data_IF_306762836664
#
_entry.id   IF_306762836664
#
_cell.length_a   1.000
_cell.length_b   1.000
_cell.length_c   1.000
_cell.angle_alpha   90.00
_cell.angle_beta   90.00
_cell.angle_gamma   90.00
#
_symmetry.space_group_name_H-M   'P 1'
#
loop_
_entity.id
_entity.type
_entity.pdbx_description
1 polymer ?
#
# COMPACT_ATOMS: atom_id res chain seq x y z
N UNK A 1 16.48 -8.84 -0.75
CA UNK A 1 14.94 -8.84 0.00
C UNK A 1 13.85 -9.36 -0.58
N UNK A 2 13.45 -10.12 -0.77
CA UNK A 2 12.04 -10.60 -1.15
C UNK A 2 10.50 -10.03 -0.75
N UNK A 3 9.57 -9.71 -1.67
CA UNK A 3 8.56 -8.96 -1.31
C UNK A 3 7.72 -10.39 -1.34
N UNK A 4 6.36 -10.40 -0.45
CA UNK A 4 5.68 -11.25 -0.56
C UNK A 4 4.82 -11.96 -1.69
N UNK A 5 4.32 -11.16 -2.97
CA UNK A 5 3.97 -11.26 -4.08
C UNK A 5 5.12 -11.85 -4.76
N UNK A 6 6.56 -11.68 -4.65
CA UNK A 6 7.67 -12.26 -5.51
C UNK A 6 7.60 -13.85 -4.78
N UNK A 7 7.92 -14.16 -3.59
CA UNK A 7 7.82 -15.15 -2.98
C UNK A 7 6.41 -16.16 -3.45
N UNK A 8 5.31 -15.33 -3.47
CA UNK A 8 3.89 -16.40 -4.30
C UNK A 8 4.48 -16.36 -5.65
N UNK A 9 4.69 -15.81 -6.18
CA UNK A 9 4.99 -15.87 -7.51
C UNK A 9 6.12 -17.16 -7.70
N UNK A 10 7.38 -17.54 -6.90
CA UNK A 10 8.03 -18.54 -6.95
C UNK A 10 7.26 -19.82 -6.56
N UNK A 11 6.80 -20.01 -5.74
CA UNK A 11 6.36 -20.89 -5.02
C UNK A 11 5.11 -21.38 -6.08
N UNK A 12 4.54 -20.52 -7.27
CA UNK A 12 3.81 -20.85 -8.10
C UNK A 12 4.26 -21.60 -9.85
N UNK A 13 5.82 -21.75 -9.10
CA UNK A 13 6.54 -22.05 -10.28
C UNK A 13 6.91 -23.69 -10.22
N UNK A 14 6.68 -23.86 -8.66
CA UNK A 14 6.88 -25.87 -8.57
C UNK A 14 5.63 -25.90 -8.51
N UNK A 15 4.65 -27.53 -8.63
CA UNK A 15 4.17 -28.44 -8.72
C UNK A 15 3.20 -27.83 -9.94
N UNK A 16 3.54 -27.95 -10.74
CA UNK A 16 2.60 -28.07 -12.51
C UNK A 16 2.22 -29.36 -13.29
N UNK A 17 2.80 -30.14 -12.01
CA UNK A 17 2.52 -31.36 -12.71
C UNK A 17 2.13 -32.32 -11.93
N UNK A 18 1.65 -33.87 -12.23
CA UNK A 18 1.16 -34.18 -11.42
C UNK A 18 1.60 -34.99 -10.27
N UNK A 19 3.04 -34.56 -9.87
CA UNK A 19 3.86 -35.39 -9.19
C UNK A 19 3.95 -34.14 -7.73
N UNK A 20 3.48 -34.73 -6.45
CA UNK A 20 3.75 -33.63 -5.52
C UNK A 20 5.09 -32.70 -5.73
N UNK A 21 5.25 -31.16 -5.22
CA UNK A 21 5.80 -30.78 -5.12
C UNK A 21 6.00 -30.04 -3.90
N UNK A 22 7.47 -29.83 -3.16
CA UNK A 22 7.49 -29.13 -2.09
C UNK A 22 8.37 -27.58 -2.46
N UNK A 23 7.90 -26.58 -1.85
CA UNK A 23 8.37 -25.42 -1.73
C UNK A 23 9.72 -25.17 -0.35
N UNK A 24 10.64 -25.08 -0.03
CA UNK A 24 11.64 -24.95 1.02
C UNK A 24 11.54 -23.59 1.07
N UNK A 25 11.33 -23.06 2.10
CA UNK A 25 11.96 -21.28 2.36
C UNK A 25 12.72 -21.42 3.62
N UNK A 26 14.13 -21.30 2.84
CA UNK A 26 15.46 -20.84 3.89
C UNK A 26 15.75 -19.24 4.20
N UNK A 27 16.07 -19.12 5.48
CA UNK A 27 16.48 -17.85 6.10
C UNK A 27 17.51 -17.96 7.23
N UNK A 28 17.99 -17.19 7.41
CA UNK A 28 18.76 -16.85 8.47
C UNK A 28 18.41 -15.91 9.41
N UNK A 29 18.66 -15.87 10.29
CA UNK A 29 18.59 -15.05 12.20
C UNK A 29 19.75 -14.15 11.91
N UNK A 30 19.46 -12.75 12.85
CA UNK A 30 17.85 -12.86 13.24
C UNK A 30 16.93 -12.06 11.75
N UNK A 31 15.26 -12.44 12.02
CA UNK A 31 14.76 -11.98 11.30
C UNK A 31 14.06 -10.60 11.69
N UNK A 32 13.93 -9.89 11.22
CA UNK A 32 12.73 -8.67 10.92
C UNK A 32 11.54 -8.86 11.51
N UNK A 33 10.58 -8.29 11.77
CA UNK A 33 9.37 -8.36 12.14
C UNK A 33 8.40 -8.48 10.59
N UNK A 34 8.76 -7.69 9.87
CA UNK A 34 8.37 -8.23 8.74
C UNK A 34 8.79 -9.19 7.73
N UNK A 35 10.34 -9.09 7.98
CA UNK A 35 10.37 -10.80 7.24
C UNK A 35 9.67 -11.85 8.25
N UNK A 36 9.29 -11.93 9.16
CA UNK A 36 8.88 -13.24 9.95
C UNK A 36 7.48 -13.33 9.39
N UNK A 37 6.65 -12.08 9.78
CA UNK A 37 5.37 -12.45 8.96
C UNK A 37 4.78 -12.62 8.09
N UNK A 38 6.12 -12.33 6.70
CA UNK A 38 5.96 -12.81 5.31
C UNK A 38 6.19 -14.28 5.52
N UNK A 39 7.14 -14.57 6.07
CA UNK A 39 7.60 -16.12 5.80
C UNK A 39 6.17 -16.72 6.90
N UNK A 40 5.28 -16.25 7.81
CA UNK A 40 4.37 -17.02 8.03
C UNK A 40 3.07 -16.94 7.57
N UNK A 41 3.13 -15.36 6.79
CA UNK A 41 2.08 -15.96 5.62
C UNK A 41 1.83 -17.11 4.66
N UNK A 42 3.32 -16.99 4.12
CA UNK A 42 3.34 -17.71 2.86
C UNK A 42 3.40 -19.44 3.50
N UNK A 43 3.39 -19.73 4.44
CA UNK A 43 3.46 -20.84 5.30
C UNK A 43 1.92 -20.86 5.92
N UNK A 44 1.05 -19.89 5.39
CA UNK A 44 -0.26 -20.11 6.59
C UNK A 44 -1.19 -20.80 5.33
N UNK A 45 -1.12 -19.74 3.68
CA UNK A 45 -1.94 -19.89 2.63
C UNK A 45 -1.44 -19.65 1.55
N UNK A 46 -2.14 -20.76 0.45
CA UNK A 46 -1.79 -20.93 -0.83
C UNK A 46 -2.48 -19.19 -1.41
N UNK A 47 -3.45 -18.96 -1.63
CA UNK A 47 -4.48 -18.26 -1.81
C UNK A 47 -3.89 -16.94 -1.72
N UNK A 48 -3.60 -16.39 -3.42
CA UNK A 48 -2.88 -15.29 -4.08
C UNK A 48 -3.59 -14.06 -3.81
N UNK A 49 -4.93 -13.89 -3.48
CA UNK A 49 -5.97 -12.87 -2.83
C UNK A 49 -5.50 -12.35 -1.55
N UNK A 50 -5.39 -13.38 -0.34
CA UNK A 50 -4.91 -13.36 1.17
C UNK A 50 -3.65 -12.86 0.83
N UNK A 51 -2.83 -13.47 0.54
CA UNK A 51 -1.28 -13.11 0.30
C UNK A 51 -1.16 -11.19 -0.31
N UNK A 52 -1.63 -10.76 -1.47
CA UNK A 52 -2.23 -9.94 -1.99
C UNK A 52 -2.98 -8.70 -0.99
N UNK A 53 -3.79 -8.90 0.18
CA UNK A 53 -4.19 -8.26 1.31
C UNK A 53 -2.71 -7.94 2.11
N UNK A 54 -2.35 -8.86 2.51
CA UNK A 54 -1.63 -9.30 3.38
C UNK A 54 -0.30 -8.43 3.16
N UNK A 55 0.55 -8.52 1.49
CA UNK A 55 1.25 -7.80 0.66
C UNK A 55 0.93 -6.12 1.30
N UNK A 56 -0.04 -5.71 0.96
CA UNK A 56 -0.96 -4.33 1.47
C UNK A 56 -0.53 -4.37 2.63
N UNK A 57 -1.02 -4.86 3.63
CA UNK A 57 -1.16 -4.07 4.87
C UNK A 57 0.25 -4.38 5.43
N UNK A 58 1.49 -4.75 5.01
CA UNK A 58 2.91 -5.12 5.18
C UNK A 58 3.87 -3.62 4.78
N UNK A 59 3.10 -3.46 3.38
CA UNK A 59 3.61 -2.43 2.60
C UNK A 59 3.03 -1.09 3.68
N UNK A 60 2.10 -1.25 4.02
CA UNK A 60 0.96 -0.25 4.55
C UNK A 60 0.35 0.41 2.77
N UNK A 61 -0.80 1.80 3.37
CA UNK A 61 -1.24 2.18 2.37
C UNK A 61 -0.53 3.15 1.73
N UNK A 62 0.27 3.72 2.10
CA UNK A 62 1.45 4.93 1.32
C UNK A 62 2.40 3.47 0.29
N UNK A 63 2.72 2.58 0.05
CA UNK A 63 3.17 2.16 -1.28
C UNK A 63 2.47 1.48 -2.26
N UNK A 64 0.69 1.62 -2.00
CA UNK A 64 -0.39 1.45 -3.07
C UNK A 64 -0.23 2.38 -4.42
N UNK A 65 0.36 3.75 -4.43
CA UNK A 65 0.55 4.78 -5.57
C UNK A 65 1.80 4.29 -5.92
N UNK A 66 2.69 3.21 -5.58
CA UNK A 66 3.77 3.07 -6.01
C UNK A 66 4.78 4.18 -5.96
N UNK A 67 6.32 3.61 -5.40
CA UNK A 67 7.09 3.99 -4.29
C UNK A 67 7.30 5.10 -3.48
N UNK A 68 8.21 5.05 -2.51
CA UNK A 68 8.39 6.12 -1.69
C UNK A 68 8.78 7.03 -2.51
N UNK A 69 8.21 7.77 -3.48
CA UNK A 69 8.48 8.79 -4.56
C UNK A 69 8.54 10.03 -3.76
N UNK A 70 9.85 10.59 -3.19
CA UNK A 70 10.52 11.67 -2.89
C UNK A 70 9.98 13.06 -3.11
N UNK A 71 8.33 12.64 -3.19
CA UNK A 71 7.50 14.01 -3.78
C UNK A 71 6.34 13.57 -3.24
N UNK A 72 5.46 12.83 -3.32
CA UNK A 72 3.94 13.02 -2.86
C UNK A 72 4.50 13.44 -1.38
N UNK A 73 3.28 14.23 -1.58
CA UNK A 73 2.91 14.92 -0.06
C UNK A 73 2.68 14.14 0.95
N UNK A 74 3.71 13.86 2.01
CA UNK A 74 3.17 12.84 3.39
C UNK A 74 1.90 13.57 3.85
N UNK A 75 0.40 13.01 4.34
CA UNK A 75 0.15 13.46 4.65
C UNK A 75 0.41 13.77 6.45
N UNK A 76 0.27 14.66 6.54
CA UNK A 76 1.10 15.22 7.74
C UNK A 76 0.39 14.91 9.10
N UNK A 77 -1.17 14.55 9.07
CA UNK A 77 -2.22 14.12 9.79
C UNK A 77 -2.78 13.01 9.69
N UNK A 78 -3.28 12.62 7.91
CA UNK A 78 -4.65 11.88 7.88
C UNK A 78 -3.53 10.26 7.96
N UNK A 79 -4.00 9.45 8.05
CA UNK A 79 -3.97 8.37 7.96
C UNK A 79 -4.85 7.32 7.20
N UNK A 80 -4.48 7.17 5.62
CA UNK A 80 -6.02 6.47 4.66
C UNK A 80 -6.19 5.46 5.23
N UNK A 81 -5.62 4.41 5.82
CA UNK A 81 -5.77 2.70 5.95
C UNK A 81 -6.42 3.45 7.11
N UNK A 82 -6.48 4.24 8.37
CA UNK A 82 -7.20 4.30 9.45
C UNK A 82 -8.34 5.14 9.15
N UNK A 83 -7.98 6.16 8.15
CA UNK A 83 -9.61 7.03 8.37
C UNK A 83 -10.05 6.86 6.95
N UNK A 84 -9.94 5.50 6.23
CA UNK A 84 -10.50 5.16 4.68
C UNK A 84 -12.03 5.37 5.12
N UNK A 85 -12.94 5.15 6.24
CA UNK A 85 -14.13 5.19 6.24
C UNK A 85 -14.64 6.93 5.69
N UNK A 86 -13.76 8.01 6.06
CA UNK A 86 -14.18 8.87 5.91
C UNK A 86 -13.81 9.51 4.60
N UNK A 87 -13.52 8.93 3.56
CA UNK A 87 -12.77 9.38 2.34
C UNK A 87 -13.94 9.61 1.32
N UNK A 88 -15.31 8.95 1.57
CA UNK A 88 -16.55 9.24 0.78
C UNK A 88 -16.85 10.61 1.62
N UNK A 89 -16.87 11.07 2.31
CA UNK A 89 -17.54 12.61 3.02
C UNK A 89 -16.16 13.37 2.55
N UNK A 90 -15.00 13.15 2.77
CA UNK A 90 -13.97 13.97 2.31
C UNK A 90 -14.12 14.68 0.67
N UNK A 91 -14.03 13.65 -0.03
CA UNK A 91 -14.31 13.88 -1.37
C UNK A 91 -15.77 14.69 -1.63
N UNK A 92 -17.22 14.09 -1.12
CA UNK A 92 -18.02 15.05 -1.57
C UNK A 92 -18.31 16.25 -0.55
N UNK A 93 -17.50 16.73 0.16
CA UNK A 93 -17.29 18.17 0.66
C UNK A 93 -16.38 18.69 0.21
N UNK A 94 -14.93 18.62 -0.74
CA UNK A 94 -14.42 18.90 -1.45
C UNK A 94 -14.52 19.64 -2.82
N UNK A 95 -15.76 18.60 -2.74
CA UNK A 95 -16.39 19.04 -4.44
C UNK A 95 -17.74 20.28 -3.88
N UNK A 96 -18.50 20.16 -3.05
CA UNK A 96 -19.31 20.91 -2.31
C UNK A 96 -18.56 22.52 -2.31
N UNK A 97 -17.54 22.41 -1.69
CA UNK A 97 -16.25 23.37 -1.19
C UNK A 97 -15.55 24.10 -2.92
N UNK A 98 -15.21 23.21 -4.03
CA UNK A 98 -15.13 24.07 -4.67
C UNK A 98 -15.66 24.83 -5.81
N UNK A 99 -17.59 24.35 -5.61
CA UNK A 99 -18.32 24.77 -5.88
C UNK A 99 -19.08 26.06 -5.61
N UNK A 100 -19.01 26.50 -4.38
CA UNK A 100 -19.34 27.35 -3.39
C UNK A 100 -18.38 27.90 -3.09
N UNK A 101 -17.35 28.04 -2.57
CA UNK A 101 -16.29 28.81 -1.91
C UNK A 101 -15.09 28.82 -2.89
N UNK A 102 -14.90 28.64 -4.02
CA UNK A 102 -13.00 28.53 -4.67
C UNK A 102 -12.21 28.83 -3.76
N UNK A 103 -12.14 30.60 -3.53
CA UNK A 103 -11.52 31.10 -2.85
C UNK A 103 -11.30 30.75 -1.56
N UNK A 104 -11.78 30.13 -0.53
CA UNK A 104 -11.52 29.04 0.04
C UNK A 104 -10.82 28.26 0.15
N UNK A 105 -11.50 26.97 -1.27
CA UNK A 105 -10.25 25.94 -1.43
C UNK A 105 -8.99 26.25 -1.84
N UNK A 106 -8.49 27.41 -2.34
CA UNK A 106 -7.43 27.75 -2.90
C UNK A 106 -6.61 28.16 -1.86
N UNK A 107 -7.02 28.63 -0.81
CA UNK A 107 -6.54 29.45 0.19
C UNK A 107 -6.38 27.69 1.24
N UNK A 108 -6.64 27.03 1.43
CA UNK A 108 -6.80 25.62 1.97
C UNK A 108 -5.51 24.69 1.20
N UNK A 109 -5.53 24.69 -0.34
CA UNK A 109 -4.74 24.06 -1.03
C UNK A 109 -3.70 24.77 -0.99
N UNK A 110 -2.92 25.86 -0.90
CA UNK A 110 -2.04 26.96 -1.15
C UNK A 110 -1.24 26.65 0.89
N UNK A 111 -2.08 26.49 1.62
CA UNK A 111 -2.40 26.44 2.85
C UNK A 111 -1.05 25.25 3.58
N UNK A 112 -2.39 23.95 3.04
CA UNK A 112 -1.78 22.61 3.27
C UNK A 112 -0.77 22.05 2.52
N UNK A 113 -0.81 21.88 1.29
CA UNK A 113 -0.18 21.56 -0.07
C UNK A 113 1.02 22.41 -0.46
N UNK A 114 0.67 23.34 -0.54
CA UNK A 114 2.32 24.47 -0.87
C UNK A 114 2.57 24.38 -2.12
N UNK A 115 3.93 24.14 -2.14
CA UNK A 115 4.17 23.70 -3.70
C UNK A 115 4.34 22.55 -4.26
N UNK A 116 3.80 21.70 -3.50
CA UNK A 116 3.77 20.21 -3.67
C UNK A 116 2.62 19.82 -4.75
N UNK A 117 1.53 20.87 -5.01
CA UNK A 117 0.54 20.97 -6.01
C UNK A 117 1.16 20.71 -7.45
N UNK A 118 2.51 21.34 -7.61
CA UNK A 118 2.88 20.91 -8.71
C UNK A 118 3.14 19.58 -9.41
N UNK A 119 3.48 18.51 -8.39
CA UNK A 119 3.57 17.20 -8.67
C UNK A 119 2.26 16.37 -8.99
N UNK A 120 1.14 17.01 -8.96
CA UNK A 120 -0.20 16.19 -9.13
C UNK A 120 -0.61 16.39 -10.74
N UNK A 121 -0.27 17.54 -11.26
CA UNK A 121 -0.98 18.17 -12.25
C UNK A 121 0.01 17.28 -14.23
N UNK A 122 1.32 16.16 -13.67
CA UNK A 122 2.04 15.46 -14.43
C UNK A 122 1.12 14.35 -14.45
#
# INVERSE_FOLDING_TARGET
>A
RLGLAQLHQLRGRVGRGSAASSCVLLYQPPLSRTARERLDTMRATGDGFVIAEKDLELRGPGELLGTRQTGLAEFRLADLARDADLLPTVHRLGEALLRTDPQCADRLVARWIGGAARYAAA
#
